data_IF_273341699101
#
_entry.id   IF_273341699101
#
_cell.length_a   1.000
_cell.length_b   1.000
_cell.length_c   1.000
_cell.angle_alpha   90.00
_cell.angle_beta   90.00
_cell.angle_gamma   90.00
#
_symmetry.space_group_name_H-M   'P 1'
#
loop_
_entity.id
_entity.type
_entity.pdbx_description
1 polymer ?
#
# COMPACT_ATOMS: atom_id res chain seq x y z
N UNK A 1 6.62 34.46 -24.09
CA UNK A 1 6.23 34.77 -22.92
C UNK A 1 4.66 35.18 -23.05
N UNK A 2 3.98 34.02 -22.51
CA UNK A 2 2.36 33.66 -22.16
C UNK A 2 2.13 32.52 -22.16
N UNK A 3 2.41 32.33 -20.51
CA UNK A 3 1.56 31.15 -19.23
C UNK A 3 1.00 31.63 -18.17
N UNK A 4 1.07 32.56 -18.12
CA UNK A 4 0.70 33.70 -16.83
C UNK A 4 -0.85 34.16 -16.87
N UNK A 5 -1.26 33.92 -18.17
CA UNK A 5 -2.75 34.70 -18.32
C UNK A 5 -4.20 33.75 -17.75
N UNK A 6 -4.12 32.42 -17.50
CA UNK A 6 -5.03 31.05 -17.31
C UNK A 6 -5.26 30.69 -16.22
N UNK A 7 -4.56 31.40 -15.11
CA UNK A 7 -4.49 30.78 -13.68
C UNK A 7 -5.94 31.73 -13.02
N UNK A 8 -6.25 32.85 -13.87
CA UNK A 8 -7.34 33.73 -13.08
C UNK A 8 -8.42 33.41 -13.23
N UNK A 9 -9.10 32.04 -13.70
CA UNK A 9 -10.42 31.36 -12.93
C UNK A 9 -10.33 29.70 -12.85
N UNK A 10 -9.90 29.54 -11.82
CA UNK A 10 -9.83 28.08 -11.70
C UNK A 10 -10.93 27.88 -10.72
N UNK A 11 -12.72 27.00 -10.78
CA UNK A 11 -13.53 27.16 -9.98
C UNK A 11 -13.21 26.11 -8.53
N UNK A 12 -13.50 26.97 -7.86
CA UNK A 12 -13.13 26.68 -6.28
C UNK A 12 -13.14 24.75 -6.22
N UNK A 13 -14.17 23.95 -6.98
CA UNK A 13 -13.96 23.08 -7.22
C UNK A 13 -13.27 22.02 -7.86
N UNK A 14 -12.44 22.48 -8.93
CA UNK A 14 -11.10 21.78 -9.01
C UNK A 14 -9.80 22.10 -8.32
N UNK A 15 -9.89 23.34 -7.31
CA UNK A 15 -9.00 22.81 -6.33
C UNK A 15 -9.10 21.80 -4.89
N UNK A 16 -10.62 21.99 -5.00
CA UNK A 16 -10.64 20.76 -3.91
C UNK A 16 -10.94 19.25 -4.69
N UNK A 17 -11.34 18.98 -5.75
CA UNK A 17 -10.81 17.97 -6.28
C UNK A 17 -9.30 17.58 -6.15
N UNK A 18 -8.32 18.31 -6.93
CA UNK A 18 -6.46 18.47 -6.80
C UNK A 18 -6.17 18.28 -5.22
N UNK A 19 -6.74 18.59 -4.40
CA UNK A 19 -6.66 17.99 -3.05
C UNK A 19 -7.13 16.67 -2.60
N UNK A 20 -7.83 16.06 -3.33
CA UNK A 20 -8.25 14.89 -3.14
C UNK A 20 -7.47 14.10 -4.06
N UNK A 21 -6.58 14.56 -5.13
CA UNK A 21 -5.83 13.80 -6.04
C UNK A 21 -4.80 13.36 -5.51
N UNK A 22 -4.05 12.11 -4.96
CA UNK A 22 -2.86 11.40 -4.32
C UNK A 22 -3.19 10.85 -3.05
N UNK A 23 -4.46 11.47 -2.81
CA UNK A 23 -5.09 10.52 -1.41
C UNK A 23 -5.76 9.26 -1.43
N UNK A 24 -5.57 8.32 -1.15
CA UNK A 24 -5.65 6.94 -0.88
C UNK A 24 -7.35 6.78 -0.53
N UNK A 25 -8.27 6.68 -1.41
CA UNK A 25 -9.83 6.21 -1.16
C UNK A 25 -9.74 5.57 0.08
N UNK A 26 -9.25 4.56 0.32
CA UNK A 26 -9.20 3.80 1.77
C UNK A 26 -7.50 4.28 2.50
N UNK A 27 -8.02 4.29 3.73
CA UNK A 27 -6.69 4.56 4.77
C UNK A 27 -6.25 3.00 5.14
N UNK A 28 -7.42 1.91 5.01
CA UNK A 28 -7.17 0.69 5.11
C UNK A 28 -6.92 0.00 4.05
N UNK A 29 -5.92 -0.81 3.37
CA UNK A 29 -6.64 -2.17 2.52
C UNK A 29 -6.50 -3.47 3.52
N UNK A 30 -7.14 -4.36 3.26
CA UNK A 30 -7.04 -5.89 3.50
C UNK A 30 -6.14 -6.46 2.66
N UNK A 31 -5.14 -7.28 3.10
CA UNK A 31 -4.38 -7.71 2.58
C UNK A 31 -4.42 -9.49 3.03
N UNK A 32 -4.85 -10.43 2.25
CA UNK A 32 -5.07 -11.62 2.36
C UNK A 32 -3.81 -12.20 2.01
N UNK A 33 -2.95 -13.49 2.48
CA UNK A 33 -1.60 -13.79 2.22
C UNK A 33 -2.61 -15.10 2.06
N UNK A 34 -1.45 -15.93 0.99
CA UNK A 34 -2.24 -17.35 0.79
C UNK A 34 -0.77 -18.06 0.65
N UNK A 35 -0.32 -19.11 1.47
CA UNK A 35 0.43 -19.77 1.11
C UNK A 35 1.08 -20.74 -0.36
N UNK A 36 1.78 -20.58 -0.30
CA UNK A 36 2.21 -21.15 -2.05
C UNK A 36 3.22 -22.42 -2.07
N UNK A 37 2.83 -23.69 -2.68
CA UNK A 37 3.47 -24.94 -2.53
C UNK A 37 3.86 -25.43 -0.85
N UNK A 38 4.90 -25.96 -0.14
CA UNK A 38 5.27 -26.08 0.76
C UNK A 38 5.30 -25.43 1.73
N UNK A 39 4.78 -23.93 1.64
CA UNK A 39 5.26 -23.06 3.14
C UNK A 39 4.37 -22.64 3.78
N UNK A 40 4.57 -22.88 5.55
CA UNK A 40 3.63 -22.62 6.39
C UNK A 40 2.81 -21.94 6.27
N UNK A 41 1.28 -22.40 6.51
CA UNK A 41 -0.12 -21.55 6.79
C UNK A 41 0.30 -20.38 8.39
N UNK A 42 -0.32 -18.82 7.56
CA UNK A 42 -0.38 -17.78 9.11
C UNK A 42 -1.45 -18.61 9.42
N UNK A 43 -1.99 -18.51 10.50
CA UNK A 43 -2.88 -18.21 11.61
C UNK A 43 -3.65 -17.62 11.70
N UNK A 44 -3.26 -16.23 11.00
CA UNK A 44 -4.59 -15.05 9.78
C UNK A 44 -3.91 -14.83 8.50
N UNK A 45 -4.58 -15.21 7.92
CA UNK A 45 -4.55 -15.55 6.31
C UNK A 45 -4.58 -13.80 6.34
N UNK A 46 -5.26 -13.28 6.79
CA UNK A 46 -5.78 -11.76 6.63
C UNK A 46 -5.62 -10.84 7.31
N UNK A 47 -4.86 -9.79 6.94
CA UNK A 47 -4.74 -8.43 7.93
C UNK A 47 -4.92 -6.89 7.17
N UNK A 48 -5.29 -5.92 8.07
CA UNK A 48 -5.57 -4.64 7.87
C UNK A 48 -3.77 -3.69 8.17
N UNK A 49 -4.12 -3.68 6.82
CA UNK A 49 -2.68 -2.50 6.42
C UNK A 49 -3.14 -1.34 6.04
N UNK A 50 -2.25 0.08 6.84
CA UNK A 50 -2.58 0.97 6.13
C UNK A 50 -2.16 1.12 4.63
N UNK A 51 -3.08 1.95 3.49
CA UNK A 51 -2.71 1.92 2.18
C UNK A 51 -1.50 2.51 1.71
N UNK A 52 -0.22 3.52 3.12
CA UNK A 52 0.61 4.10 2.57
C UNK A 52 1.66 3.38 2.86
N UNK A 53 1.38 2.10 3.97
CA UNK A 53 2.69 1.37 3.89
C UNK A 53 3.58 0.78 2.55
N UNK A 54 4.73 0.84 2.87
CA UNK A 54 5.48 0.64 1.74
C UNK A 54 5.27 -1.06 2.19
N UNK A 55 5.83 -1.90 1.07
CA UNK A 55 5.37 -3.47 0.83
C UNK A 55 6.52 -4.07 1.55
N UNK A 56 7.67 -3.05 2.06
CA UNK A 56 8.83 -3.88 2.99
C UNK A 56 8.42 -4.41 4.36
N UNK A 57 6.90 -3.07 5.09
CA UNK A 57 6.38 -3.49 6.23
C UNK A 57 5.28 -5.08 6.04
N UNK A 58 5.06 -5.46 4.91
CA UNK A 58 4.00 -6.34 4.53
C UNK A 58 5.39 -7.57 4.83
N UNK A 59 6.71 -7.28 4.09
CA UNK A 59 7.48 -8.60 4.14
C UNK A 59 7.96 -8.96 5.52
N UNK A 60 8.33 -8.09 6.11
CA UNK A 60 8.78 -7.42 7.87
C UNK A 60 8.05 -8.00 8.85
N UNK A 61 6.16 -7.79 8.84
CA UNK A 61 5.01 -8.57 8.81
C UNK A 61 5.07 -10.10 9.00
N UNK A 62 5.52 -10.60 7.64
CA UNK A 62 5.27 -11.86 7.22
C UNK A 62 6.29 -13.05 7.78
N UNK A 63 7.84 -12.12 7.64
CA UNK A 63 9.00 -12.88 9.04
C UNK A 63 9.17 -13.31 9.94
N UNK A 64 8.28 -11.67 10.87
CA UNK A 64 7.47 -12.32 12.14
C UNK A 64 6.92 -12.88 12.72
N UNK A 65 5.49 -13.00 11.81
CA UNK A 65 4.44 -13.97 11.84
C UNK A 65 4.94 -15.94 11.62
N UNK A 66 5.87 -15.73 10.45
CA UNK A 66 6.41 -16.97 10.53
C UNK A 66 7.74 -17.36 11.49
N UNK A 67 8.17 -16.50 12.32
CA UNK A 67 9.67 -16.87 12.72
C UNK A 67 10.70 -17.47 11.69
N UNK A 68 10.79 -16.62 10.44
CA UNK A 68 12.07 -16.99 9.60
C UNK A 68 12.87 -15.93 9.79
N UNK A 69 14.41 -16.18 9.49
CA UNK A 69 15.17 -15.35 9.21
C UNK A 69 15.40 -15.08 8.43
N UNK A 70 16.42 -13.53 8.26
CA UNK A 70 16.13 -12.32 7.22
C UNK A 70 17.04 -12.66 6.37
N UNK A 71 17.58 -14.35 6.17
CA UNK A 71 18.73 -14.98 5.63
C UNK A 71 17.65 -15.98 4.77
N UNK A 72 15.85 -16.31 4.88
CA UNK A 72 15.46 -16.95 4.39
C UNK A 72 14.86 -16.63 3.46
N UNK A 73 14.34 -17.54 2.49
CA UNK A 73 14.34 -17.40 1.40
C UNK A 73 11.91 -17.04 1.92
N UNK A 74 11.68 -15.95 1.71
CA UNK A 74 10.14 -15.99 1.96
C UNK A 74 9.30 -15.88 0.76
N UNK A 75 10.20 -15.50 -0.42
CA UNK A 75 9.21 -15.74 -1.94
C UNK A 75 9.74 -17.12 -2.48
N UNK A 76 8.92 -17.76 -3.48
CA UNK A 76 9.88 -18.75 -4.43
C UNK A 76 9.28 -18.04 -6.00
N UNK A 77 10.10 -18.24 -6.76
CA UNK A 77 9.70 -17.79 -8.54
C UNK A 77 8.63 -19.05 -8.55
#
# INVERSE_FOLDING_TARGET
>A
MSASAVLSNLPRDATSALATVGQFAQDKVLVRFKPIGSAPSLSREVCKISSAQKFEAIVAYLRRVLKVQSTDSVFST
#
